data_IF_360503786456
#
_entry.id   IF_360503786456
#
_cell.length_a   1.000
_cell.length_b   1.000
_cell.length_c   1.000
_cell.angle_alpha   90.00
_cell.angle_beta   90.00
_cell.angle_gamma   90.00
#
_symmetry.space_group_name_H-M   'P 1'
#
loop_
_entity.id
_entity.type
_entity.pdbx_description
1 polymer ?
#
# COMPACT_ATOMS: atom_id res chain seq x y z
N UNK A 1 4.83 -20.16 19.71
CA UNK A 1 3.47 -20.20 18.84
C UNK A 1 2.92 -18.92 19.48
N UNK A 2 2.29 -17.83 17.90
CA UNK A 2 1.06 -16.50 18.60
C UNK A 2 -0.22 -17.11 19.16
N UNK A 3 0.26 -16.93 20.79
CA UNK A 3 -1.22 -16.62 21.16
C UNK A 3 -2.31 -15.76 20.83
N UNK A 4 -2.46 -15.27 19.50
CA UNK A 4 -3.87 -14.74 19.50
C UNK A 4 -4.71 -15.38 19.16
N UNK A 5 -5.85 -14.78 19.74
CA UNK A 5 -7.04 -15.54 20.19
C UNK A 5 -8.25 -14.74 19.00
N UNK A 6 -9.20 -15.16 18.58
CA UNK A 6 -10.55 -15.00 17.97
C UNK A 6 -11.56 -14.07 19.27
N UNK A 7 -11.84 -12.93 19.15
CA UNK A 7 -12.54 -12.81 20.25
C UNK A 7 -13.47 -13.85 20.65
N UNK A 8 -14.43 -13.38 22.03
CA UNK A 8 -15.21 -14.16 22.63
C UNK A 8 -16.51 -14.38 21.79
N UNK A 9 -17.06 -15.84 21.71
CA UNK A 9 -18.30 -15.68 21.58
C UNK A 9 -19.35 -14.69 21.34
N UNK A 10 -19.60 -14.14 22.63
CA UNK A 10 -20.18 -13.25 22.66
C UNK A 10 -19.96 -11.75 21.97
N UNK A 11 -18.97 -11.76 21.26
CA UNK A 11 -19.14 -10.47 20.43
C UNK A 11 -18.80 -11.16 19.41
N UNK A 12 -18.43 -12.13 18.77
CA UNK A 12 -19.01 -12.94 17.72
C UNK A 12 -20.10 -12.48 16.34
N UNK A 13 -20.18 -12.27 15.23
CA UNK A 13 -21.43 -11.89 14.73
C UNK A 13 -22.15 -13.37 14.37
N UNK A 14 -22.95 -13.59 14.35
CA UNK A 14 -23.62 -14.74 13.94
C UNK A 14 -23.69 -15.23 12.25
N UNK A 15 -23.33 -14.35 11.27
CA UNK A 15 -23.56 -14.55 9.97
C UNK A 15 -22.22 -13.61 9.84
N UNK A 16 -21.83 -13.91 8.78
CA UNK A 16 -20.92 -12.95 7.83
C UNK A 16 -21.37 -13.75 5.99
N UNK A 17 -21.40 -12.14 5.46
CA UNK A 17 -21.88 -12.43 3.62
C UNK A 17 -20.78 -10.63 3.51
N UNK A 18 -20.53 -10.85 2.74
CA UNK A 18 -19.60 -10.19 1.41
C UNK A 18 -21.14 -9.17 0.87
N UNK A 19 -20.82 -8.19 0.81
CA UNK A 19 -21.64 -6.92 0.38
C UNK A 19 -21.32 -7.04 -1.53
N UNK A 20 -22.79 -7.58 -2.14
CA UNK A 20 -22.67 -7.19 -3.94
C UNK A 20 -21.62 -6.93 -3.87
N UNK A 21 -20.86 -5.56 -3.75
CA UNK A 21 -20.20 -4.75 -4.20
C UNK A 21 -18.72 -5.87 -4.09
N UNK A 22 -18.47 -6.24 -2.59
CA UNK A 22 -17.17 -6.68 -2.28
C UNK A 22 -17.39 -8.30 -3.30
N UNK A 23 -18.56 -8.52 -2.93
CA UNK A 23 -18.56 -10.18 -4.01
C UNK A 23 -18.28 -10.11 -5.11
N UNK A 24 -18.40 -8.94 -6.34
CA UNK A 24 -17.81 -9.06 -7.19
C UNK A 24 -16.67 -8.49 -7.38
N UNK A 25 -16.05 -7.97 -6.64
CA UNK A 25 -14.68 -7.13 -6.12
C UNK A 25 -13.64 -8.60 -5.81
N UNK A 26 -14.40 -9.57 -5.08
CA UNK A 26 -13.36 -10.89 -4.83
C UNK A 26 -13.68 -11.87 -5.91
N UNK A 27 -14.58 -12.30 -6.56
CA UNK A 27 -14.28 -12.60 -7.65
C UNK A 27 -13.25 -11.98 -8.81
N UNK A 28 -13.78 -10.70 -8.89
CA UNK A 28 -12.11 -10.00 -9.71
C UNK A 28 -10.80 -10.45 -8.98
N UNK A 29 -10.72 -10.60 -7.83
CA UNK A 29 -9.53 -10.95 -7.28
C UNK A 29 -9.01 -12.37 -7.27
N UNK A 30 -9.92 -12.92 -7.44
CA UNK A 30 -9.84 -14.54 -7.74
C UNK A 30 -9.44 -15.15 -8.74
N UNK A 31 -9.99 -14.69 -10.11
CA UNK A 31 -9.19 -14.43 -11.45
C UNK A 31 -8.08 -13.96 -11.74
N UNK A 32 -7.49 -12.98 -10.81
CA UNK A 32 -6.20 -12.37 -11.23
C UNK A 32 -4.81 -13.90 -10.88
N UNK A 33 -5.47 -14.83 -10.37
CA UNK A 33 -5.22 -16.30 -10.13
C UNK A 33 -5.24 -17.61 -11.22
N UNK A 34 -3.89 -18.66 -11.58
CA UNK A 34 -4.46 -19.37 -12.36
C UNK A 34 -5.07 -20.27 -11.96
N UNK A 35 -6.23 -21.31 -12.57
CA UNK A 35 -6.79 -22.05 -12.05
C UNK A 35 -6.29 -22.93 -11.13
N UNK A 36 -7.11 -23.40 -9.93
CA UNK A 36 -6.11 -24.29 -9.08
C UNK A 36 -5.49 -23.69 -8.20
N UNK A 37 -4.62 -22.17 -8.21
CA UNK A 37 -4.04 -21.36 -7.43
C UNK A 37 -5.13 -20.48 -6.83
N UNK A 38 -6.19 -20.82 -6.81
CA UNK A 38 -7.23 -19.20 -6.49
C UNK A 38 -6.89 -19.25 -4.62
N UNK A 39 -6.42 -20.16 -4.02
CA UNK A 39 -5.99 -20.31 -2.47
C UNK A 39 -5.07 -18.79 -2.34
N UNK A 40 -4.35 -18.37 -3.26
CA UNK A 40 -3.78 -17.29 -2.96
C UNK A 40 -4.39 -15.91 -2.93
N UNK A 41 -5.89 -15.59 -3.43
CA UNK A 41 -6.71 -15.09 -3.13
C UNK A 41 -7.13 -14.50 -1.45
N UNK A 42 -6.44 -15.72 -0.82
CA UNK A 42 -6.92 -15.55 0.68
C UNK A 42 -6.52 -14.01 1.87
N UNK A 43 -5.60 -12.99 1.05
CA UNK A 43 -4.91 -12.76 1.90
C UNK A 43 -5.96 -11.30 1.45
N UNK A 44 -6.10 -11.22 0.42
CA UNK A 44 -6.98 -9.90 -0.19
C UNK A 44 -7.84 -9.82 0.08
N UNK A 45 -8.59 -10.92 0.34
CA UNK A 45 -10.46 -11.61 0.99
C UNK A 45 -10.42 -11.57 2.49
N UNK A 46 -9.61 -11.32 3.23
CA UNK A 46 -9.73 -11.35 4.61
C UNK A 46 -9.23 -9.79 4.85
N UNK A 47 -8.36 -9.02 3.70
CA UNK A 47 -8.72 -7.76 4.20
C UNK A 47 -9.80 -6.75 4.03
N UNK A 48 -10.49 -7.67 2.60
CA UNK A 48 -11.82 -6.38 2.22
C UNK A 48 -12.98 -7.26 3.10
N UNK A 49 -13.11 -8.31 3.84
CA UNK A 49 -13.77 -8.70 4.74
C UNK A 49 -13.60 -7.94 6.48
N UNK A 50 -12.52 -7.62 6.87
CA UNK A 50 -12.11 -6.89 7.77
C UNK A 50 -12.32 -5.48 8.00
N UNK A 51 -12.14 -4.89 6.37
CA UNK A 51 -12.99 -3.83 5.92
C UNK A 51 -13.94 -3.58 5.92
N UNK A 52 -14.94 -4.40 5.39
CA UNK A 52 -16.28 -4.49 5.71
C UNK A 52 -16.87 -4.66 7.17
N UNK A 53 -16.06 -5.08 7.74
CA UNK A 53 -16.47 -5.87 9.08
C UNK A 53 -16.15 -4.54 10.39
N UNK A 54 -15.59 -3.04 10.08
CA UNK A 54 -15.66 -2.20 10.78
C UNK A 54 -13.89 -2.32 11.67
N UNK A 55 -12.91 -2.89 10.69
CA UNK A 55 -11.57 -3.21 11.03
C UNK A 55 -10.81 -4.07 11.89
N UNK A 56 -11.83 -5.49 11.99
CA UNK A 56 -11.70 -6.49 12.62
C UNK A 56 -12.17 -7.75 12.00
N UNK A 57 -12.03 -8.84 12.02
CA UNK A 57 -12.16 -9.96 11.02
C UNK A 57 -12.36 -11.06 11.87
N UNK A 58 -14.30 -11.24 12.04
CA UNK A 58 -14.79 -12.42 12.89
C UNK A 58 -14.59 -13.32 12.28
N UNK A 59 -14.87 -14.41 13.11
CA UNK A 59 -14.99 -15.90 12.29
C UNK A 59 -15.56 -15.71 11.56
N UNK A 60 -16.81 -15.69 11.55
CA UNK A 60 -17.76 -15.75 10.20
C UNK A 60 -17.52 -15.25 8.95
N UNK A 61 -16.59 -14.38 8.96
CA UNK A 61 -16.14 -13.99 7.67
C UNK A 61 -14.33 -14.45 7.38
N UNK A 62 -13.63 -15.39 8.31
CA UNK A 62 -12.39 -16.32 8.19
C UNK A 62 -13.46 -17.22 7.32
N UNK A 63 -14.64 -17.89 7.67
CA UNK A 63 -14.76 -19.25 7.27
C UNK A 63 -15.90 -18.58 6.12
N UNK A 64 -16.40 -18.03 5.79
CA UNK A 64 -16.76 -17.34 4.55
C UNK A 64 -15.70 -17.15 3.24
N UNK A 65 -14.63 -16.41 3.55
CA UNK A 65 -13.46 -16.57 2.89
C UNK A 65 -12.95 -17.97 2.42
N UNK A 66 -12.88 -19.10 3.47
CA UNK A 66 -12.67 -20.38 3.18
C UNK A 66 -13.58 -21.11 1.93
N UNK A 67 -14.50 -20.56 2.47
CA UNK A 67 -15.67 -21.36 1.27
C UNK A 67 -15.70 -21.20 0.45
N UNK A 68 -15.47 -19.56 -0.08
CA UNK A 68 -15.75 -19.10 -1.17
C UNK A 68 -14.06 -19.57 -1.95
N UNK A 69 -13.07 -20.23 -1.58
CA UNK A 69 -11.71 -20.11 -1.97
C UNK A 69 -11.37 -22.11 -1.93
N UNK A 70 -12.64 -22.41 -1.53
CA UNK A 70 -12.41 -23.82 -1.12
C UNK A 70 -11.77 -24.64 -0.46
N UNK A 71 -11.46 -23.63 0.16
CA UNK A 71 -10.01 -23.52 1.46
C UNK A 71 -10.56 -24.88 2.61
N UNK A 72 -9.94 -25.67 3.04
CA UNK A 72 -9.95 -26.08 5.00
C UNK A 72 -10.40 -24.43 5.75
N UNK A 73 -11.04 -24.49 6.63
CA UNK A 73 -11.23 -23.58 7.31
C UNK A 73 -10.20 -22.63 8.60
N UNK A 74 -9.12 -24.43 9.19
CA UNK A 74 -8.06 -24.08 9.58
C UNK A 74 -6.86 -23.60 8.76
N UNK A 75 -6.60 -23.43 7.60
CA UNK A 75 -5.72 -22.89 6.76
C UNK A 75 -5.80 -21.43 6.87
N UNK A 76 -7.38 -20.92 6.46
CA UNK A 76 -7.84 -19.35 6.81
C UNK A 76 -7.30 -19.09 8.39
N UNK A 77 -7.49 -19.72 8.74
CA UNK A 77 -7.28 -19.42 10.43
C UNK A 77 -5.70 -19.07 11.27
N UNK A 78 -5.11 -20.04 10.26
CA UNK A 78 -3.75 -20.06 10.29
C UNK A 78 -3.28 -18.56 9.63
N UNK A 79 -3.37 -18.53 8.96
CA UNK A 79 -3.04 -16.96 7.89
C UNK A 79 -3.84 -16.16 8.86
N UNK A 80 -4.92 -16.05 9.04
CA UNK A 80 -5.55 -14.89 9.79
C UNK A 80 -4.43 -14.31 11.32
N UNK A 81 -4.64 -15.51 12.11
CA UNK A 81 -3.15 -15.82 13.16
C UNK A 81 -1.97 -15.86 13.11
N UNK A 82 -1.10 -16.08 11.74
CA UNK A 82 -0.36 -15.60 11.49
C UNK A 82 0.33 -14.08 11.07
N UNK A 83 -0.84 -13.25 10.35
CA UNK A 83 -0.56 -12.07 9.71
C UNK A 83 -0.73 -10.77 11.24
N UNK A 84 -0.63 -9.90 11.67
CA UNK A 84 -0.57 -9.02 12.53
C UNK A 84 -1.36 -8.14 12.15
N UNK A 85 -1.62 -8.34 10.83
CA UNK A 85 -1.92 -6.81 10.41
C UNK A 85 -3.82 -7.20 10.33
N UNK A 86 -4.12 -8.77 10.95
CA UNK A 86 -5.48 -8.93 10.87
C UNK A 86 -6.40 -8.49 12.34
N UNK A 87 -7.07 -8.04 12.82
CA UNK A 87 -7.63 -7.50 13.83
C UNK A 87 -8.63 -8.76 14.49
N UNK A 88 -8.38 -9.45 15.40
CA UNK A 88 -8.82 -10.79 15.55
C UNK A 88 -10.26 -10.21 17.01
N UNK A 89 -10.33 -9.14 16.83
CA UNK A 89 -10.69 -8.82 17.93
C UNK A 89 -11.22 -7.12 17.69
N UNK A 90 -12.60 -6.94 18.34
CA UNK A 90 -12.85 -5.43 17.95
C UNK A 90 -11.68 -4.10 18.06
N UNK A 91 -11.92 -3.02 16.97
CA UNK A 91 -10.92 -2.55 17.17
C UNK A 91 -12.13 -0.93 17.25
N UNK A 92 -11.32 -0.09 17.53
CA UNK A 92 -11.81 1.79 17.66
C UNK A 92 -11.90 2.12 16.39
N UNK A 93 -12.99 3.01 15.95
CA UNK A 93 -12.98 3.54 14.77
C UNK A 93 -11.45 4.00 14.28
N UNK A 94 -10.60 4.05 14.94
CA UNK A 94 -9.31 4.86 14.78
C UNK A 94 -8.12 3.66 15.25
N UNK A 95 -7.68 2.80 14.51
CA UNK A 95 -7.05 1.98 14.96
C UNK A 95 -5.43 2.76 14.77
N UNK A 96 -5.08 2.64 16.08
CA UNK A 96 -3.58 3.35 15.99
C UNK A 96 -2.82 2.52 16.35
N UNK A 97 -1.72 2.20 15.42
CA UNK A 97 -0.39 1.73 15.67
C UNK A 97 1.09 2.54 15.63
N UNK A 98 0.85 2.22 17.13
CA UNK A 98 2.62 2.79 17.42
C UNK A 98 3.56 2.57 16.82
N UNK A 99 4.67 2.89 16.21
CA UNK A 99 6.14 2.17 15.75
C UNK A 99 7.09 2.44 17.10
N UNK A 100 7.08 1.16 17.87
CA UNK A 100 7.91 1.12 18.79
C UNK A 100 9.55 0.99 18.82
N UNK A 101 9.48 0.90 17.17
CA UNK A 101 11.06 0.50 16.74
C UNK A 101 12.56 1.74 17.14
N UNK A 102 13.27 1.00 17.37
CA UNK A 102 15.09 1.72 17.76
C UNK A 102 14.89 3.30 17.10
N UNK A 103 14.70 3.46 15.81
CA UNK A 103 14.67 5.05 14.83
C UNK A 103 13.50 5.54 15.56
N UNK A 104 12.09 5.10 15.60
CA UNK A 104 11.11 6.15 16.61
C UNK A 104 11.72 6.03 17.84
N UNK A 105 11.89 4.83 18.69
CA UNK A 105 12.52 5.21 19.91
C UNK A 105 13.21 6.55 20.55
N UNK A 106 14.44 6.65 19.51
CA UNK A 106 15.60 7.42 19.31
C UNK A 106 14.68 8.53 19.09
N UNK A 107 14.05 9.25 18.11
CA UNK A 107 13.25 10.54 18.31
C UNK A 107 12.14 10.67 18.78
N UNK A 108 11.76 9.75 19.85
CA UNK A 108 10.40 10.49 21.19
C UNK A 108 9.36 9.39 20.99
N UNK A 109 9.22 8.36 19.99
CA UNK A 109 7.97 7.56 20.10
C UNK A 109 8.24 7.27 21.80
N UNK A 110 8.65 7.16 22.94
CA UNK A 110 8.12 6.59 24.29
C UNK A 110 7.70 8.16 25.07
N UNK A 111 7.51 8.92 24.47
CA UNK A 111 7.24 10.34 24.40
C UNK A 111 5.07 10.08 24.16
N UNK A 112 5.42 9.63 22.85
CA UNK A 112 4.18 9.50 22.29
C UNK A 112 3.40 7.96 23.11
N UNK A 113 3.30 6.88 23.21
CA UNK A 113 3.48 5.84 23.79
C UNK A 113 3.09 6.22 25.09
N UNK A 114 3.54 6.93 26.09
CA UNK A 114 3.33 8.14 27.46
C UNK A 114 2.02 8.59 27.50
N UNK A 115 1.94 9.20 26.17
CA UNK A 115 0.65 9.50 26.14
C UNK A 115 -0.69 9.19 25.89
N UNK A 116 -0.57 8.17 24.53
CA UNK A 116 -1.43 7.20 24.31
C UNK A 116 -1.65 6.28 25.75
N UNK A 117 -0.98 6.24 26.42
CA UNK A 117 -1.02 5.40 27.33
C UNK A 117 -1.91 5.78 28.89
N UNK A 118 -1.60 7.51 28.68
CA UNK A 118 -2.48 8.35 29.70
C UNK A 118 -3.49 8.55 29.30
N UNK A 119 -3.57 8.77 27.89
CA UNK A 119 -5.25 8.75 27.20
C UNK A 119 -6.27 7.91 27.32
N UNK A 120 -5.59 6.52 26.73
CA UNK A 120 -6.59 6.04 26.24
C UNK A 120 -6.04 4.71 27.21
N UNK A 121 -5.41 4.41 28.01
CA UNK A 121 -5.31 3.26 28.63
C UNK A 121 -4.24 2.29 28.31
N UNK A 122 -4.45 0.99 29.20
CA UNK A 122 -3.10 0.10 27.92
C UNK A 122 -3.55 -0.25 26.92
N UNK A 123 -2.71 -0.52 25.75
CA UNK A 123 -2.33 -0.86 24.59
C UNK A 123 -3.84 -2.03 24.52
N UNK A 124 -4.55 -2.28 23.41
CA UNK A 124 -4.95 -3.85 22.97
C UNK A 124 -6.44 -3.82 22.90
N UNK A 125 -6.86 -2.47 23.97
CA UNK A 125 -8.47 -2.21 23.89
C UNK A 125 -8.81 -1.11 23.40
N UNK A 126 -10.25 -0.68 23.24
CA UNK A 126 -11.22 0.22 22.63
C UNK A 126 -11.59 1.45 23.41
N UNK A 127 -11.15 2.41 23.27
CA UNK A 127 -11.66 3.59 24.44
C UNK A 127 -12.89 3.16 24.94
N UNK A 128 -13.29 4.03 25.95
CA UNK A 128 -15.17 3.95 26.27
C UNK A 128 -15.92 4.34 25.44
N UNK A 129 -14.98 5.98 24.70
CA UNK A 129 -16.08 6.66 23.22
C UNK A 129 -16.17 5.53 22.18
N UNK A 130 -15.74 4.53 22.14
CA UNK A 130 -15.67 3.71 20.90
C UNK A 130 -14.40 4.25 19.79
N UNK A 131 -14.12 5.34 19.93
CA UNK A 131 -13.15 5.63 18.92
C UNK A 131 -12.10 5.99 18.90
N UNK A 132 -11.56 5.31 19.74
CA UNK A 132 -9.68 4.80 19.12
C UNK A 132 -9.66 3.20 20.01
N UNK A 133 -8.68 3.04 19.37
CA UNK A 133 -7.74 1.99 19.73
C UNK A 133 -6.40 1.88 19.78
N UNK A 134 -5.47 1.11 20.52
CA UNK A 134 -3.71 1.30 20.49
C UNK A 134 -3.18 0.40 20.50
N UNK A 135 -2.03 0.24 19.43
CA UNK A 135 -1.67 -0.97 19.61
C UNK A 135 0.00 -0.12 19.45
N UNK A 136 1.49 -0.81 20.48
CA UNK A 136 2.93 -0.69 19.87
C UNK A 136 3.15 -1.75 18.85
N UNK A 137 3.15 -1.41 17.16
CA UNK A 137 3.91 -2.20 16.20
C UNK A 137 5.51 -2.08 16.27
N UNK A 138 6.12 -2.98 15.65
CA UNK A 138 7.06 -2.95 15.01
C UNK A 138 7.45 -1.82 13.78
N UNK A 139 8.72 -2.20 12.81
CA UNK A 139 9.06 -1.46 12.38
C UNK A 139 7.97 -1.05 11.30
N UNK A 140 7.41 0.13 10.85
CA UNK A 140 6.20 0.58 9.60
C UNK A 140 7.29 0.50 8.44
N UNK A 141 8.56 1.18 8.66
CA UNK A 141 9.56 1.69 7.20
C UNK A 141 9.47 2.97 6.52
N UNK A 142 8.95 3.97 7.95
CA UNK A 142 9.10 5.19 7.62
C UNK A 142 9.84 5.96 8.02
N UNK A 143 11.15 5.29 8.62
CA UNK A 143 12.46 5.67 9.47
C UNK A 143 12.67 7.59 9.28
N UNK A 144 12.41 7.59 8.31
CA UNK A 144 12.75 9.01 8.09
C UNK A 144 12.20 10.44 8.44
N UNK A 145 11.43 9.84 8.46
CA UNK A 145 9.91 10.97 9.24
C UNK A 145 9.10 9.84 10.96
N UNK A 146 10.40 9.94 11.65
CA UNK A 146 10.20 9.22 12.72
C UNK A 146 10.43 10.40 13.73
N UNK A 147 8.93 10.41 15.06
CA UNK A 147 8.54 9.24 14.78
C UNK A 147 7.31 9.39 14.58
N UNK A 148 6.48 7.84 14.14
CA UNK A 148 5.68 7.76 13.59
C UNK A 148 4.51 6.72 14.10
N UNK A 149 2.81 7.23 13.47
CA UNK A 149 1.66 6.15 13.54
C UNK A 149 1.16 5.88 12.37
N UNK A 150 0.79 4.83 12.63
CA UNK A 150 -0.74 4.11 11.64
C UNK A 150 -1.75 4.45 11.98
N UNK A 151 -2.29 4.97 11.57
CA UNK A 151 -3.87 5.19 11.72
C UNK A 151 -5.05 4.57 10.69
N UNK A 152 -5.42 3.24 10.85
CA UNK A 152 -6.24 2.86 9.98
C UNK A 152 -5.24 2.46 9.12
N UNK A 153 -5.28 2.97 7.92
CA UNK A 153 -4.28 3.29 6.41
C UNK A 153 -3.30 3.90 6.24
N UNK A 154 -3.70 4.82 7.06
CA UNK A 154 -2.79 6.29 6.77
C UNK A 154 -1.45 6.56 7.44
N UNK A 155 -0.29 6.91 6.87
CA UNK A 155 0.71 7.18 7.91
C UNK A 155 0.56 8.68 8.38
N UNK A 156 1.43 9.05 9.74
CA UNK A 156 1.30 10.32 10.39
C UNK A 156 2.40 10.59 10.90
N UNK A 157 3.34 11.22 10.59
CA UNK A 157 4.81 11.06 10.97
C UNK A 157 5.23 12.93 11.27
N UNK A 158 6.58 12.38 11.82
CA UNK A 158 7.41 13.58 12.92
C UNK A 158 6.17 14.40 14.05
N UNK A 159 5.80 13.34 14.58
CA UNK A 159 4.81 13.42 15.66
C UNK A 159 5.65 14.09 16.74
N UNK A 160 5.01 14.63 17.57
CA UNK A 160 5.01 15.06 19.46
C UNK A 160 3.92 14.93 19.34
N UNK A 161 3.68 14.40 21.41
CA UNK A 161 2.66 13.94 22.02
C UNK A 161 1.71 15.55 21.45
N UNK A 162 2.10 16.56 21.31
CA UNK A 162 1.00 17.75 21.53
C UNK A 162 -0.05 17.37 19.87
N UNK A 163 1.25 17.26 19.09
CA UNK A 163 0.80 16.89 17.83
C UNK A 163 -0.05 15.61 17.40
N UNK A 164 0.12 14.90 17.63
CA UNK A 164 -0.67 13.49 18.22
C UNK A 164 -1.84 13.51 19.04
N UNK A 165 -1.64 14.11 19.92
CA UNK A 165 -2.98 14.71 20.72
C UNK A 165 -4.65 15.60 20.22
N UNK A 166 -3.38 16.13 19.52
CA UNK A 166 -4.42 17.77 18.30
C UNK A 166 -5.02 16.74 16.76
N UNK A 167 -4.31 15.84 16.46
CA UNK A 167 -4.69 15.15 15.45
C UNK A 167 -5.73 14.27 15.81
N UNK A 168 -5.43 13.02 17.15
CA UNK A 168 -6.64 12.48 17.61
C UNK A 168 -7.84 13.28 18.07
N UNK A 169 -7.96 14.55 18.08
CA UNK A 169 -9.01 15.23 18.79
C UNK A 169 -10.00 15.98 17.27
N UNK A 170 -8.74 15.94 16.02
CA UNK A 170 -9.20 16.37 14.55
C UNK A 170 -10.21 15.04 14.60
N UNK A 171 -9.62 13.96 14.29
CA UNK A 171 -9.82 12.63 13.55
C UNK A 171 -11.52 12.55 14.35
N UNK A 172 -11.71 12.63 15.52
CA UNK A 172 -12.48 11.96 16.96
C UNK A 172 -13.83 13.32 16.01
N UNK A 173 -13.71 14.46 15.75
CA UNK A 173 -14.16 15.69 15.38
C UNK A 173 -14.81 15.38 13.74
N UNK A 174 -14.55 14.28 13.40
CA UNK A 174 -14.30 14.85 11.88
C UNK A 174 -13.82 15.45 11.01
N UNK A 175 -12.91 16.28 11.65
CA UNK A 175 -12.20 17.72 11.21
C UNK A 175 -11.03 16.51 9.73
N UNK A 176 -10.50 17.82 8.82
CA UNK A 176 -9.62 17.40 7.88
C UNK A 176 -8.26 17.66 8.68
N UNK A 177 -7.43 16.42 8.80
CA UNK A 177 -6.37 16.15 9.05
C UNK A 177 -5.13 16.01 8.14
N UNK A 178 -3.97 16.33 7.88
CA UNK A 178 -2.87 16.10 6.67
C UNK A 178 -2.26 14.52 7.37
N UNK A 179 -2.84 13.90 5.94
CA UNK A 179 -1.67 12.75 6.01
C UNK A 179 -0.75 12.85 6.19
N UNK A 180 0.95 12.11 6.24
CA UNK A 180 2.21 12.18 6.22
C UNK A 180 2.93 13.67 7.18
N UNK A 181 3.95 13.90 7.01
CA UNK A 181 4.31 14.86 7.76
C UNK A 181 3.66 16.02 8.67
N UNK A 182 3.92 16.14 9.80
CA UNK A 182 3.05 16.97 11.15
C UNK A 182 4.09 18.53 11.04
N UNK A 183 4.99 18.33 10.11
CA UNK A 183 5.71 19.53 10.33
C UNK A 183 6.28 20.06 9.18
N UNK A 184 5.15 19.86 8.10
CA UNK A 184 5.13 20.84 6.44
C UNK A 184 5.85 19.95 5.32
N UNK A 185 6.83 18.93 5.68
CA UNK A 185 7.41 18.40 4.88
C UNK A 185 6.17 17.72 3.97
N UNK A 186 6.53 17.15 2.66
CA UNK A 186 5.11 16.42 2.11
C UNK A 186 5.40 15.38 1.77
N UNK A 187 7.07 14.73 2.01
CA UNK A 187 7.71 13.58 1.90
C UNK A 187 8.82 13.12 2.77
N UNK A 188 9.87 12.20 2.45
CA UNK A 188 10.92 12.16 2.92
C UNK A 188 11.92 13.27 2.66
N UNK A 189 11.98 14.34 1.94
CA UNK A 189 12.56 15.60 1.88
C UNK A 189 13.55 16.12 3.50
N UNK A 190 14.83 16.16 3.30
CA UNK A 190 15.08 17.03 4.30
C UNK A 190 14.38 18.23 4.97
N UNK A 191 14.39 18.65 6.19
CA UNK A 191 14.25 19.74 6.55
C UNK A 191 14.87 20.59 6.14
N UNK A 192 14.05 22.13 5.42
CA UNK A 192 14.66 23.12 5.02
C UNK A 192 14.74 22.76 3.73
N UNK A 193 14.52 21.47 2.94
CA UNK A 193 14.36 21.42 1.29
C UNK A 193 15.06 20.29 0.77
N UNK A 194 14.63 19.62 -0.27
CA UNK A 194 15.95 18.46 -1.16
C UNK A 194 16.74 19.44 -1.59
N UNK A 195 18.17 18.79 -1.11
CA UNK A 195 19.21 19.18 -1.80
C UNK A 195 19.68 18.37 -3.09
N UNK A 196 19.04 17.33 -3.28
CA UNK A 196 18.85 16.14 -4.41
C UNK A 196 17.98 16.68 -5.17
N UNK A 197 17.86 15.79 -6.66
CA UNK A 197 16.77 16.05 -8.02
C UNK A 197 16.49 17.47 -8.14
N UNK A 198 17.41 18.12 -7.70
CA UNK A 198 17.40 20.19 -7.77
C UNK A 198 17.02 20.44 -9.85
N UNK A 199 17.48 19.53 -10.28
CA UNK A 199 17.53 19.58 -11.82
C UNK A 199 16.12 19.58 -12.17
N UNK A 200 15.48 20.67 -12.68
CA UNK A 200 13.72 20.39 -12.80
C UNK A 200 13.46 19.84 -14.46
N UNK A 201 14.52 19.00 -15.12
CA UNK A 201 14.09 18.05 -16.14
C UNK A 201 14.39 16.74 -15.41
N UNK A 202 14.35 16.39 -14.46
CA UNK A 202 15.11 15.35 -14.52
C UNK A 202 13.17 15.03 -13.16
N UNK A 203 12.80 16.18 -12.13
CA UNK A 203 11.81 16.40 -11.00
C UNK A 203 11.32 17.36 -11.30
N UNK A 204 9.77 17.52 -11.44
CA UNK A 204 8.91 18.90 -11.54
C UNK A 204 8.34 18.87 -10.62
N UNK A 205 9.02 18.22 -9.53
CA UNK A 205 7.82 18.11 -8.00
C UNK A 205 6.58 17.54 -8.15
N UNK A 206 6.37 16.88 -9.14
CA UNK A 206 4.62 15.84 -9.18
C UNK A 206 5.25 14.38 -8.88
N UNK A 207 4.06 14.24 -8.27
CA UNK A 207 3.93 12.68 -7.29
C UNK A 207 4.56 11.78 -8.63
N UNK A 208 3.73 12.27 -9.45
CA UNK A 208 3.05 11.48 -10.79
C UNK A 208 3.32 11.65 -12.21
N UNK A 209 3.28 13.28 -12.41
CA UNK A 209 2.96 13.65 -13.58
C UNK A 209 3.50 13.46 -14.94
N UNK A 210 4.85 13.30 -14.79
CA UNK A 210 5.49 13.14 -15.53
C UNK A 210 5.40 11.62 -16.36
N UNK A 211 5.07 10.19 -15.23
CA UNK A 211 4.62 9.09 -15.24
C UNK A 211 3.23 9.25 -16.13
N UNK A 212 2.37 9.64 -15.53
CA UNK A 212 1.05 9.35 -16.07
C UNK A 212 1.33 10.01 -17.23
N UNK A 213 1.44 11.28 -17.84
CA UNK A 213 1.48 11.71 -19.40
C UNK A 213 2.48 10.74 -19.97
N UNK A 214 2.87 9.63 -19.87
CA UNK A 214 3.80 8.98 -20.77
C UNK A 214 2.46 7.98 -21.04
N UNK A 215 1.48 7.48 -19.85
CA UNK A 215 0.34 6.78 -20.32
C UNK A 215 -0.69 7.53 -21.24
N UNK A 216 -0.88 9.18 -20.78
CA UNK A 216 -2.08 9.27 -21.45
C UNK A 216 -1.56 9.56 -22.64
N UNK A 217 -0.33 10.03 -23.17
CA UNK A 217 -0.11 10.06 -24.67
C UNK A 217 0.31 8.65 -24.95
N UNK A 218 0.56 7.64 -24.92
CA UNK A 218 0.68 5.88 -25.26
C UNK A 218 -0.79 5.61 -25.60
N UNK A 219 -1.70 5.70 -24.03
CA UNK A 219 -3.26 5.30 -24.80
C UNK A 219 -3.74 6.71 -25.66
N UNK A 220 -3.26 7.71 -26.21
CA UNK A 220 -3.56 8.57 -26.78
C UNK A 220 -2.74 8.10 -28.32
N UNK A 221 -1.81 7.84 -28.38
CA UNK A 221 -1.03 7.00 -29.60
C UNK A 221 -1.98 6.31 -29.98
N UNK A 222 -1.91 5.22 -29.18
CA UNK A 222 -2.93 3.78 -29.36
C UNK A 222 -4.71 3.85 -30.12
N UNK A 223 -5.38 4.99 -29.36
CA UNK A 223 -6.54 5.39 -29.59
C UNK A 223 -6.44 6.30 -30.90
N UNK A 224 -5.25 7.03 -31.29
CA UNK A 224 -4.90 7.59 -33.11
C UNK A 224 -4.78 6.96 -33.88
N UNK A 225 -3.92 5.46 -33.52
CA UNK A 225 -4.02 4.30 -34.64
C UNK A 225 -5.23 3.68 -34.35
N UNK A 226 -5.68 3.35 -33.58
CA UNK A 226 -6.96 2.39 -33.72
C UNK A 226 -7.68 3.39 -34.72
N UNK A 227 -8.27 4.55 -34.40
CA UNK A 227 -9.40 5.55 -34.80
C UNK A 227 -8.09 5.65 -36.45
N UNK A 228 -7.39 5.16 -36.78
CA UNK A 228 -6.77 5.57 -38.08
C UNK A 228 -7.06 4.30 -39.11
N UNK A 229 -6.67 3.29 -37.88
CA UNK A 229 -7.19 1.85 -38.74
C UNK A 229 -8.60 1.57 -39.39
N UNK A 230 -9.75 2.10 -38.28
CA UNK A 230 -11.27 2.36 -38.56
C UNK A 230 -10.95 3.47 -39.51
N UNK A 231 -10.21 4.55 -39.49
CA UNK A 231 -10.95 5.15 -40.83
C UNK A 231 -10.31 4.75 -42.00
N UNK A 232 -9.38 4.09 -42.23
CA UNK A 232 -8.83 3.45 -43.31
C UNK A 232 -9.65 2.25 -43.80
N UNK A 233 -9.97 1.16 -43.10
CA UNK A 233 -11.49 0.46 -43.13
C UNK A 233 -12.58 0.63 -44.10
N UNK A 234 -12.62 2.19 -43.56
CA UNK A 234 -14.07 2.71 -43.59
C UNK A 234 -14.33 3.68 -44.79
N UNK A 235 -12.38 3.80 -45.61
CA UNK A 235 -12.22 4.41 -46.82
C UNK A 235 -12.39 3.08 -47.82
N UNK A 236 -11.58 1.74 -47.40
CA UNK A 236 -11.66 1.07 -48.42
C UNK A 236 -13.08 0.43 -48.35
N UNK A 237 -13.48 0.44 -47.50
CA UNK A 237 -15.13 -0.26 -47.92
C UNK A 237 -16.17 0.71 -48.56
N UNK A 238 -15.40 1.97 -48.15
CA UNK A 238 -16.43 2.91 -49.52
C UNK A 238 -15.96 2.70 -50.79
N UNK A 239 -14.49 2.47 -51.01
CA UNK A 239 -14.09 2.35 -52.05
C UNK A 239 -14.64 0.85 -52.93
N UNK A 240 -15.23 0.00 -52.31
CA UNK A 240 -15.45 -1.02 -52.88
C UNK A 240 -16.99 -0.94 -53.12
N UNK A 241 -17.75 -0.77 -53.16
CA UNK A 241 -19.26 0.07 -52.90
C UNK A 241 -19.17 0.53 -54.39
N UNK A 242 -18.46 1.32 -55.54
CA UNK A 242 -18.64 1.97 -57.06
C UNK A 242 -18.30 0.52 -57.94
N UNK A 243 -19.24 0.36 -58.93
CA UNK A 243 -19.36 -0.69 -59.56
C UNK A 243 -18.53 -0.14 -61.07
N UNK A 244 -17.11 -0.63 -60.84
CA UNK A 244 -15.97 -1.09 -62.49
C UNK A 244 -16.37 -1.63 -63.51
N UNK A 245 -17.15 -1.08 -64.26
CA UNK A 245 -17.46 -2.48 -65.92
C UNK A 245 -16.50 -3.05 -66.38
N UNK A 246 -16.81 -4.23 -66.93
CA UNK A 246 -15.68 -5.33 -67.61
C UNK A 246 -15.24 -4.91 -69.10
N UNK A 247 -13.97 -5.35 -68.88
CA UNK A 247 -12.79 -5.27 -69.94
C UNK A 247 -12.73 -5.94 -71.10
N UNK A 248 -11.58 -5.29 -72.26
CA UNK A 248 -11.31 -6.50 -73.09
C UNK A 248 -9.56 -6.19 -73.37
N UNK A 249 -9.30 -7.80 -72.95
CA UNK A 249 -7.83 -7.89 -72.94
C UNK A 249 -7.16 -7.09 -74.97
N UNK A 250 -5.50 -7.56 -74.13
CA UNK A 250 -4.83 -8.00 -75.30
C UNK A 250 -3.13 -7.62 -74.89
N UNK A 251 -2.49 -8.40 -74.91
CA UNK A 251 -0.79 -7.75 -75.24
C UNK A 251 0.27 -8.64 -74.23
N UNK A 252 1.05 -10.09 -74.39
CA UNK A 252 1.98 -10.34 -74.03
C UNK A 252 3.05 -10.47 -74.81
N UNK A 253 4.28 -10.70 -74.28
CA UNK A 253 4.98 -11.40 -73.10
C UNK A 253 6.76 -10.20 -72.68
N UNK A 254 7.27 -10.62 -71.71
CA UNK A 254 8.80 -10.81 -71.43
C UNK A 254 9.24 -11.01 -69.94
N UNK A 255 10.10 -12.55 -70.07
CA UNK A 255 10.29 -12.63 -68.90
C UNK A 255 11.27 -12.37 -68.22
N UNK A 256 11.35 -12.99 -66.65
CA UNK A 256 11.93 -12.85 -65.59
C UNK A 256 13.80 -12.76 -65.54
N UNK A 257 14.63 -11.92 -64.81
CA UNK A 257 14.83 -13.05 -63.55
C UNK A 257 14.86 -12.56 -62.24
N UNK A 258 15.19 -12.98 -61.21
CA UNK A 258 14.89 -12.87 -59.53
C UNK A 258 17.03 -12.30 -59.46
N UNK A 259 16.89 -11.92 -58.28
CA UNK A 259 18.40 -12.39 -57.71
C UNK A 259 19.86 -11.07 -58.01
N UNK A 260 20.40 -10.10 -57.14
CA UNK A 260 21.07 -10.65 -56.13
C UNK A 260 22.24 -9.48 -55.74
N UNK A 261 22.43 -9.80 -54.53
CA UNK A 261 24.01 -9.39 -54.18
C UNK A 261 24.62 -8.12 -54.38
N UNK A 262 25.97 -8.40 -53.68
CA UNK A 262 26.58 -6.86 -53.28
C UNK A 262 27.30 -6.09 -54.25
N UNK A 263 27.13 -6.70 -56.00
CA UNK A 263 28.03 -6.04 -56.76
C UNK A 263 27.10 -4.84 -57.23
N UNK A 264 25.87 -4.44 -56.80
CA UNK A 264 25.43 -3.05 -57.23
C UNK A 264 25.89 -1.94 -56.25
N UNK A 265 26.90 -1.81 -55.24
CA UNK A 265 27.18 -0.96 -54.41
C UNK A 265 28.51 -0.33 -54.97
N UNK A 266 29.30 -1.18 -55.58
CA UNK A 266 30.45 -1.15 -56.28
C UNK A 266 30.74 -0.08 -57.67
N UNK A 267 28.72 0.23 -57.99
CA UNK A 267 29.00 0.68 -59.59
C UNK A 267 28.38 2.66 -58.73
N UNK A 268 28.27 2.43 -57.55
CA UNK A 268 28.13 4.02 -57.21
C UNK A 268 29.73 4.66 -56.66
N UNK A 269 30.78 4.00 -56.79
CA UNK A 269 31.88 4.56 -56.78
C UNK A 269 31.93 4.81 -55.06
N UNK A 270 31.23 4.38 -54.07
CA UNK A 270 31.60 4.56 -52.87
C UNK A 270 32.29 3.23 -52.04
N UNK A 271 33.25 3.62 -51.42
CA UNK A 271 34.07 2.48 -50.98
C UNK A 271 33.61 1.81 -49.86
N UNK A 272 33.82 0.24 -49.95
CA UNK A 272 33.30 -0.34 -48.61
C UNK A 272 34.20 0.01 -47.29
N UNK A 273 33.56 -0.04 -46.38
CA UNK A 273 34.00 0.21 -44.97
C UNK A 273 34.86 -0.98 -44.41
N UNK A 274 36.13 -0.53 -43.47
CA UNK A 274 36.73 -1.87 -43.30
C UNK A 274 36.82 -2.56 -41.95
N UNK A 275 36.83 -3.74 -41.78
CA UNK A 275 36.25 -4.15 -40.18
C UNK A 275 36.96 -3.56 -39.32
N UNK A 276 37.79 -2.34 -39.37
CA UNK A 276 38.94 -2.11 -37.65
C UNK A 276 38.04 -0.74 -37.54
N UNK A 277 37.22 -0.25 -37.79
CA UNK A 277 36.26 0.70 -37.65
C UNK A 277 34.95 0.23 -36.37
N UNK A 278 35.16 -0.52 -35.78
CA UNK A 278 34.45 -0.55 -34.33
C UNK A 278 35.24 -1.04 -33.02
N UNK A 279 36.20 -0.42 -32.49
CA UNK A 279 36.82 -0.15 -31.51
C UNK A 279 36.21 0.93 -30.40
N UNK A 280 36.16 0.27 -29.29
CA UNK A 280 36.00 1.55 -27.74
C UNK A 280 34.60 1.82 -27.34
N UNK A 281 33.96 0.45 -26.58
CA UNK A 281 33.50 0.50 -25.41
C UNK A 281 33.60 -0.44 -24.35
N UNK A 282 34.69 0.00 -23.69
CA UNK A 282 34.83 -0.42 -22.14
C UNK A 282 35.74 -1.69 -21.93
N UNK A 283 36.73 -1.88 -21.75
CA UNK A 283 37.85 -2.73 -21.04
C UNK A 283 37.57 -2.47 -19.70
N UNK A 284 36.74 -3.50 -19.33
CA UNK A 284 37.33 -4.08 -17.51
C UNK A 284 38.67 -4.95 -17.22
N UNK A 285 39.68 -4.44 -17.91
CA UNK A 285 40.99 -5.30 -17.82
C UNK A 285 41.82 -4.65 -16.48
N UNK A 286 40.94 -4.31 -15.41
CA UNK A 286 42.25 -4.10 -14.25
C UNK A 286 41.45 -4.28 -12.81
N UNK A 287 40.95 -5.38 -12.41
CA UNK A 287 40.74 -5.53 -10.88
C UNK A 287 41.47 -6.77 -10.42
N UNK A 288 42.36 -6.82 -9.53
CA UNK A 288 43.10 -8.07 -9.12
C UNK A 288 42.61 -8.38 -7.74
N UNK A 289 41.60 -9.15 -7.65
CA UNK A 289 41.27 -9.62 -6.83
C UNK A 289 41.13 -10.83 -6.49
N UNK A 290 41.62 -12.11 -6.27
CA UNK A 290 41.53 -13.77 -6.01
C UNK A 290 40.67 -13.70 -4.88
N UNK A 291 39.24 -13.76 -5.48
CA UNK A 291 38.71 -14.90 -4.63
C UNK A 291 38.08 -16.51 -4.97
N UNK A 292 38.08 -17.26 -4.22
CA UNK A 292 38.33 -18.75 -4.60
C UNK A 292 36.93 -19.47 -5.50
N UNK A 293 36.90 -20.49 -5.56
CA UNK A 293 36.19 -21.49 -6.65
C UNK A 293 35.01 -21.08 -5.89
N UNK A 294 33.83 -21.17 -6.76
CA UNK A 294 32.54 -21.57 -6.74
C UNK A 294 31.79 -22.71 -6.72
N UNK A 295 31.28 -23.28 -5.79
CA UNK A 295 30.28 -24.00 -5.89
C UNK A 295 29.39 -24.77 -7.12
N UNK A 296 29.29 -25.81 -8.00
CA UNK A 296 28.17 -25.68 -8.70
C UNK A 296 26.72 -24.87 -8.53
N UNK A 297 26.21 -24.26 -8.89
CA UNK A 297 24.92 -23.69 -9.05
C UNK A 297 24.93 -22.40 -8.75
N UNK A 298 25.54 -21.54 -8.75
CA UNK A 298 25.76 -19.78 -8.55
C UNK A 298 25.98 -19.21 -9.76
N UNK A 299 25.95 -19.73 -11.18
CA UNK A 299 25.57 -19.38 -12.50
C UNK A 299 24.65 -19.02 -13.42
N UNK A 300 23.19 -18.36 -12.44
CA UNK A 300 22.11 -18.43 -13.11
C UNK A 300 21.68 -16.97 -12.21
N UNK A 301 22.77 -16.46 -11.69
CA UNK A 301 21.66 -14.83 -10.63
C UNK A 301 22.87 -13.71 -11.01
N UNK A 302 23.26 -13.69 -12.27
CA UNK A 302 23.77 -12.61 -12.90
C UNK A 302 23.04 -12.25 -14.48
N UNK A 303 21.83 -12.39 -14.44
CA UNK A 303 21.31 -10.85 -15.92
C UNK A 303 20.96 -9.87 -15.21
N UNK A 304 21.29 -8.73 -16.05
CA UNK A 304 21.03 -7.71 -15.58
C UNK A 304 19.33 -7.43 -15.84
N UNK A 305 19.37 -6.43 -14.64
CA UNK A 305 17.84 -5.80 -14.33
C UNK A 305 17.09 -5.01 -15.74
N UNK A 306 17.57 -5.04 -16.42
CA UNK A 306 17.07 -4.28 -17.27
C UNK A 306 16.19 -5.46 -18.47
N UNK A 307 17.05 -6.69 -18.58
CA UNK A 307 16.37 -7.29 -19.36
C UNK A 307 15.23 -7.81 -19.02
N UNK A 308 14.58 -8.36 -17.71
CA UNK A 308 13.57 -8.30 -17.10
C UNK A 308 12.16 -7.52 -17.41
N UNK A 309 12.52 -6.03 -17.22
CA UNK A 309 11.75 -4.76 -17.52
C UNK A 309 10.99 -5.19 -19.03
N UNK A 310 11.53 -5.29 -19.73
CA UNK A 310 11.41 -6.01 -21.21
C UNK A 310 10.17 -6.37 -21.48
N UNK A 311 10.38 -7.25 -20.67
CA UNK A 311 9.44 -9.09 -21.03
C UNK A 311 8.54 -8.95 -19.92
N UNK A 312 8.01 -8.37 -19.57
CA UNK A 312 7.10 -8.48 -18.88
C UNK A 312 5.75 -7.67 -19.42
N UNK A 313 4.58 -8.52 -19.22
CA UNK A 313 3.35 -8.60 -19.76
C UNK A 313 3.13 -7.30 -18.73
N UNK A 314 2.36 -6.33 -19.13
CA UNK A 314 2.24 -5.08 -18.48
C UNK A 314 0.59 -5.73 -17.31
N UNK A 315 0.99 -5.78 -16.34
CA UNK A 315 0.33 -5.95 -15.05
C UNK A 315 -0.58 -4.36 -15.14
N UNK A 316 -1.45 -4.56 -15.77
CA UNK A 316 -2.89 -3.62 -15.85
C UNK A 316 -2.41 -2.58 -14.41
N UNK A 317 -2.04 -1.32 -14.28
CA UNK A 317 -1.68 0.02 -13.89
C UNK A 317 -3.29 0.25 -13.32
N UNK A 318 -4.65 -0.65 -12.72
CA UNK A 318 -4.99 -0.48 -12.43
C UNK A 318 -5.17 0.23 -10.31
N UNK A 319 -5.97 1.03 -10.15
CA UNK A 319 -5.97 2.04 -8.61
C UNK A 319 -5.31 1.22 -8.00
N UNK A 320 -3.95 1.51 -7.56
CA UNK A 320 -3.71 0.87 -6.19
C UNK A 320 -4.73 0.18 -4.75
N UNK A 321 -4.67 -0.94 -4.27
CA UNK A 321 -5.68 -1.49 -3.34
C UNK A 321 -6.04 -0.80 -2.17
N UNK A 322 -5.98 0.85 -2.29
CA UNK A 322 -6.61 1.96 -1.25
C UNK A 322 -8.24 1.46 -1.01
N UNK A 323 -8.84 1.06 0.39
CA UNK A 323 -10.16 0.77 0.47
C UNK A 323 -11.00 2.05 0.44
N UNK A 324 -12.11 1.55 -0.64
CA UNK A 324 -12.90 2.47 -1.55
C UNK A 324 -14.17 2.70 -0.12
N UNK A 325 -13.62 2.54 1.08
CA UNK A 325 -14.69 2.72 2.29
C UNK A 325 -14.82 4.17 2.26
N UNK A 326 -15.38 5.74 2.47
CA UNK A 326 -15.52 6.30 3.03
C UNK A 326 -14.90 6.50 4.65
N UNK A 327 -13.41 7.12 3.87
CA UNK A 327 -12.72 7.10 5.77
C UNK A 327 -13.04 7.38 6.22
N UNK A 328 -14.42 8.28 6.17
CA UNK A 328 -14.91 9.11 7.55
C UNK A 328 -16.13 8.54 8.06
N UNK A 329 -16.73 6.92 7.23
CA UNK A 329 -18.19 6.61 7.78
C UNK A 329 -17.78 5.97 8.70
N UNK A 330 -18.86 5.62 10.01
CA UNK A 330 -18.85 4.80 10.67
C UNK A 330 -19.33 3.64 10.30
N UNK A 331 -18.46 2.38 10.71
CA UNK A 331 -18.92 0.92 10.26
C UNK A 331 -19.42 0.60 11.33
N UNK A 332 -21.11 -0.33 10.89
CA UNK A 332 -22.19 -0.22 12.08
C UNK A 332 -21.10 -1.12 13.03
N UNK A 333 -21.21 -0.94 14.28
CA UNK A 333 -20.99 -1.63 15.20
C UNK A 333 -22.34 -2.26 16.12
N UNK A 334 -21.72 -3.46 16.56
CA UNK A 334 -23.19 -4.04 17.80
C UNK A 334 -22.08 -3.07 18.57
N UNK A 335 -23.54 -3.00 19.26
CA UNK A 335 -24.27 -2.31 20.66
C UNK A 335 -22.73 -3.40 21.92
N UNK A 336 -22.67 -2.30 22.46
CA UNK A 336 -21.12 -2.68 23.41
C UNK A 336 -22.62 -3.14 24.73
N UNK A 337 -21.92 -4.41 24.76
CA UNK A 337 -22.44 -4.60 26.14
C UNK A 337 -22.07 -4.48 27.24
N UNK A 338 -22.00 -3.39 27.77
CA UNK A 338 -21.88 -3.27 29.16
C UNK A 338 -22.95 -1.83 29.86
N UNK A 339 -24.53 -1.25 28.96
CA UNK A 339 -24.81 -0.55 29.80
C UNK A 339 -26.38 -1.21 30.08
N UNK A 340 -26.41 -1.81 31.20
CA UNK A 340 -27.18 -2.33 31.95
C UNK A 340 -28.04 -0.75 32.16
N UNK A 341 -29.14 -1.15 31.54
CA UNK A 341 -30.66 -0.17 31.79
C UNK A 341 -30.83 -0.59 32.92
N UNK A 342 -30.31 -0.13 34.38
CA UNK A 342 -31.31 -0.12 35.09
C UNK A 342 -30.44 0.27 36.84
N UNK A 343 -29.88 1.79 36.91
CA UNK A 343 -29.42 2.27 38.15
C UNK A 343 -29.65 3.67 38.11
N UNK A 344 -30.39 3.94 39.73
CA UNK A 344 -30.85 5.32 39.12
C UNK A 344 -30.07 6.31 39.74
N UNK A 345 -30.67 7.31 39.07
CA UNK A 345 -29.66 8.46 39.20
C UNK A 345 -29.42 9.20 40.25
N UNK A 346 -28.20 9.48 40.63
CA UNK A 346 -27.50 9.99 42.01
C UNK A 346 -27.34 11.77 41.55
N UNK A 347 -28.14 12.22 42.44
CA UNK A 347 -27.89 13.83 41.88
C UNK A 347 -26.25 14.45 42.81
N UNK A 348 -26.28 14.84 41.89
CA UNK A 348 -25.12 15.82 42.33
C UNK A 348 -25.06 16.69 43.44
N UNK A 349 -23.71 16.79 44.38
CA UNK A 349 -23.33 17.57 45.97
C UNK A 349 -22.04 17.73 45.43
N UNK A 350 -21.93 19.37 45.57
CA UNK A 350 -20.72 20.18 45.98
C UNK A 350 -20.78 20.78 46.64
N UNK A 351 -19.85 21.65 47.61
CA UNK A 351 -18.75 20.96 48.29
C UNK A 351 -17.96 20.93 49.30
N UNK A 352 -17.39 20.11 50.29
CA UNK A 352 -16.79 20.23 51.58
C UNK A 352 -15.55 20.59 51.53
N UNK A 353 -15.26 21.67 52.14
CA UNK A 353 -13.96 22.75 52.80
C UNK A 353 -12.93 21.42 53.25
N UNK A 354 -11.74 21.49 52.69
CA UNK A 354 -10.37 20.89 53.94
C UNK A 354 -10.25 22.17 55.01
N UNK A 355 -9.90 21.68 55.97
CA UNK A 355 -8.89 22.24 56.73
C UNK A 355 -7.17 21.86 56.50
N UNK A 356 -6.75 22.87 56.62
CA UNK A 356 -5.24 22.58 56.73
C UNK A 356 -4.40 22.06 58.21
N UNK A 357 -3.46 20.74 57.71
CA UNK A 357 -2.73 20.41 58.99
C UNK A 357 -1.41 21.54 59.28
N UNK A 358 -0.68 21.85 61.15
CA UNK A 358 0.45 22.75 60.84
C UNK A 358 1.41 21.46 61.60
N UNK A 359 2.02 21.84 61.10
CA UNK A 359 3.81 21.53 61.33
C UNK A 359 3.73 21.71 62.38
N UNK A 360 4.86 20.24 63.17
CA UNK A 360 5.45 20.80 64.69
C UNK A 360 6.71 20.13 64.47
N UNK A 361 7.38 21.39 64.74
CA UNK A 361 9.03 20.91 65.05
C UNK A 361 9.51 20.23 66.57
N UNK A 362 10.75 19.70 66.39
CA UNK A 362 10.93 18.84 67.64
C UNK A 362 11.90 19.60 68.59
N UNK A 363 11.07 19.71 70.20
CA UNK A 363 12.27 20.26 70.82
C UNK A 363 13.17 19.26 72.06
N UNK A 364 14.22 19.72 71.88
CA UNK A 364 15.07 18.52 72.89
C UNK A 364 14.82 18.49 74.27
N UNK A 365 15.51 17.69 75.09
CA UNK A 365 15.34 17.42 76.00
C UNK A 365 16.64 16.18 76.35
N UNK A 366 17.63 16.87 77.26
CA UNK A 366 18.85 15.79 77.81
C UNK A 366 18.28 16.51 79.27
N UNK A 367 18.27 15.94 80.97
CA UNK A 367 19.20 15.19 81.09
C UNK A 367 19.27 13.26 81.81
N UNK A 368 20.37 13.45 81.81
CA UNK A 368 21.10 12.75 83.47
C UNK A 368 22.07 11.22 82.76
N UNK A 369 23.33 11.29 82.77
CA UNK A 369 24.10 10.92 83.87
C UNK A 369 25.78 10.93 83.68
#
# INVERSE_FOLDING_TARGET
MSNRRLAPASEQPESFAFTQENAAWAKGQIEKYPEGRQASAVIPLLWKAQEQNGGWLPRRAIEAVADELGMPHIRVLEVATFYTMFALEPVGRFWIQLCGTVPCDSCGARELKGMLQARLGPAGHVSADGNFSWLEVECLGACCNAPMVQINQDYYEDLTPESLGTLMDDLAAGRPVNVGSQTGRVSSEPQGGAATLSDPTLFDGSRVGAWRQRFEDKNKAEGDEARAKDEAASTEARAATEPKIAKPDAGRPVERPVSDAPAQRAAGGDAPIKADDHADAAERGRSIAKHGSARPGDADVLDSPAKRVAEGEPAGAEAGAQSDLPRDAVPPQPEASGASENAPAAKPSEPSTKPAEPSAKPAKSDPAT
#
